data_IF_992977892412
#
_entry.id   IF_992977892412
#
_cell.length_a   1.000
_cell.length_b   1.000
_cell.length_c   1.000
_cell.angle_alpha   90.00
_cell.angle_beta   90.00
_cell.angle_gamma   90.00
#
_symmetry.space_group_name_H-M   'P 1'
#
loop_
_entity.id
_entity.type
_entity.pdbx_description
1 polymer ?
#
# COMPACT_ATOMS: atom_id res chain seq x y z
N UNK A 1 48.18 86.57 20.80
CA UNK A 1 49.22 86.84 19.98
C UNK A 1 49.14 86.03 18.86
N UNK A 2 48.36 86.92 17.70
CA UNK A 2 48.81 86.26 16.26
C UNK A 2 47.86 84.91 15.45
N UNK A 3 47.43 85.45 15.28
CA UNK A 3 46.66 85.70 14.44
C UNK A 3 47.29 84.91 12.77
N UNK A 4 46.63 85.27 11.24
CA UNK A 4 46.39 84.31 10.30
C UNK A 4 47.08 84.85 8.70
N UNK A 5 47.21 83.98 7.69
CA UNK A 5 46.45 84.17 7.55
C UNK A 5 46.02 83.47 5.94
N UNK A 6 44.53 83.05 5.34
CA UNK A 6 44.19 83.50 3.71
C UNK A 6 44.66 82.24 2.47
N UNK A 7 43.11 81.56 2.34
CA UNK A 7 43.12 81.76 0.73
C UNK A 7 44.34 80.07 -0.28
N UNK A 8 43.04 79.73 -0.90
CA UNK A 8 43.49 78.86 -1.86
C UNK A 8 41.97 77.93 -2.47
N UNK A 9 41.35 78.51 -3.58
CA UNK A 9 40.38 77.79 -4.26
C UNK A 9 41.12 77.02 -4.98
N UNK A 10 40.81 75.62 -5.42
CA UNK A 10 40.89 75.43 -6.42
C UNK A 10 39.77 74.22 -6.90
N UNK A 11 39.44 73.94 -8.05
CA UNK A 11 38.38 73.41 -8.01
C UNK A 11 37.64 71.85 -8.83
N UNK A 12 36.54 71.44 -8.45
CA UNK A 12 35.95 70.52 -9.16
C UNK A 12 36.78 69.28 -9.25
N UNK A 13 36.04 68.29 -8.88
CA UNK A 13 36.20 66.74 -8.99
C UNK A 13 35.22 66.30 -8.52
N UNK A 14 33.82 66.15 -9.87
CA UNK A 14 32.88 64.90 -9.90
C UNK A 14 33.17 63.71 -9.69
N UNK A 15 33.55 63.01 -8.70
CA UNK A 15 33.07 61.88 -8.60
C UNK A 15 31.82 60.81 -8.80
N UNK A 16 31.48 60.61 -9.84
CA UNK A 16 30.50 59.98 -10.03
C UNK A 16 30.00 58.59 -9.35
N UNK A 17 29.89 58.93 -8.21
CA UNK A 17 29.34 57.07 -7.62
C UNK A 17 28.85 56.34 -8.71
N UNK A 18 29.56 55.51 -9.31
CA UNK A 18 28.74 54.37 -10.08
C UNK A 18 28.81 53.14 -8.96
N UNK A 19 27.39 52.98 -9.24
CA UNK A 19 26.49 52.29 -8.51
C UNK A 19 26.63 51.10 -9.00
N UNK A 20 27.61 49.85 -8.74
CA UNK A 20 27.82 48.56 -9.32
C UNK A 20 26.67 48.13 -9.50
N UNK A 21 25.99 47.76 -10.43
CA UNK A 21 24.52 46.81 -10.78
C UNK A 21 25.13 45.35 -10.79
N UNK A 22 26.15 44.81 -9.99
CA UNK A 22 26.32 43.87 -9.95
C UNK A 22 25.36 42.18 -8.79
N UNK A 23 25.34 43.04 -7.78
CA UNK A 23 24.75 42.43 -6.78
C UNK A 23 23.20 42.15 -7.21
N UNK A 24 22.06 42.60 -7.38
CA UNK A 24 20.85 42.26 -7.55
C UNK A 24 21.03 41.04 -8.76
N UNK A 25 21.71 41.30 -9.93
CA UNK A 25 20.95 40.09 -10.58
C UNK A 25 21.90 38.61 -10.42
N UNK A 26 22.63 38.62 -9.27
CA UNK A 26 23.13 36.83 -8.48
C UNK A 26 22.28 36.55 -7.33
N UNK A 27 21.56 37.74 -6.57
CA UNK A 27 20.05 37.60 -6.12
C UNK A 27 19.03 36.58 -6.51
N UNK A 28 18.65 37.42 -7.89
CA UNK A 28 17.51 36.64 -8.52
C UNK A 28 17.88 34.90 -9.35
N UNK A 29 19.16 35.28 -10.03
CA UNK A 29 19.48 34.31 -10.67
C UNK A 29 19.87 32.89 -9.43
N UNK A 30 19.98 33.04 -8.44
CA UNK A 30 20.35 32.18 -7.09
C UNK A 30 19.17 31.95 -6.79
N UNK A 31 18.33 32.52 -6.20
CA UNK A 31 16.33 32.41 -5.66
C UNK A 31 15.77 31.15 -7.52
N UNK A 32 16.13 31.78 -8.37
CA UNK A 32 15.90 31.07 -9.54
C UNK A 32 16.08 29.42 -9.27
N UNK A 33 17.73 29.21 -9.35
CA UNK A 33 18.13 28.11 -9.18
C UNK A 33 17.30 27.45 -8.06
N UNK A 34 17.49 28.17 -6.54
CA UNK A 34 16.47 27.45 -5.87
C UNK A 34 15.48 27.44 -5.74
N UNK A 35 14.68 27.53 -6.52
CA UNK A 35 12.93 27.83 -6.76
C UNK A 35 12.92 25.76 -7.95
N UNK A 36 13.64 26.30 -8.99
CA UNK A 36 13.78 24.94 -9.64
C UNK A 36 14.08 24.06 -9.14
N UNK A 37 15.43 23.78 -8.06
CA UNK A 37 15.54 23.09 -7.50
C UNK A 37 14.61 22.15 -6.94
N UNK A 38 14.09 22.89 -5.69
CA UNK A 38 12.58 22.91 -4.94
C UNK A 38 11.52 22.03 -5.91
N UNK A 39 11.21 22.72 -6.84
CA UNK A 39 10.48 21.81 -7.95
C UNK A 39 10.70 21.06 -8.31
N UNK A 40 11.84 20.41 -9.26
CA UNK A 40 12.57 19.05 -9.73
C UNK A 40 12.47 18.23 -8.21
N UNK A 41 12.79 18.40 -7.49
CA UNK A 41 12.51 17.58 -6.15
C UNK A 41 11.34 17.05 -5.47
N UNK A 42 10.28 18.16 -5.70
CA UNK A 42 9.17 17.96 -5.63
C UNK A 42 8.40 17.17 -6.62
N UNK A 43 8.69 17.35 -7.81
CA UNK A 43 8.22 16.54 -9.27
C UNK A 43 8.82 15.14 -8.78
N UNK A 44 10.27 14.84 -8.24
CA UNK A 44 10.38 13.34 -8.39
C UNK A 44 9.94 12.76 -7.16
N UNK A 45 9.69 13.25 -6.28
CA UNK A 45 8.69 12.69 -4.88
C UNK A 45 7.53 12.53 -5.15
N UNK A 46 7.05 12.94 -6.00
CA UNK A 46 5.71 12.93 -6.63
C UNK A 46 5.34 11.72 -7.61
N UNK A 47 6.52 11.83 -8.39
CA UNK A 47 6.51 9.94 -9.11
C UNK A 47 6.66 8.83 -8.90
N UNK A 48 7.97 9.27 -7.43
CA UNK A 48 8.25 7.86 -6.89
C UNK A 48 7.06 7.38 -5.97
N UNK A 49 6.06 8.68 -5.40
CA UNK A 49 4.21 8.34 -4.80
C UNK A 49 3.42 7.79 -5.66
N UNK A 50 3.75 8.53 -7.11
CA UNK A 50 2.83 7.43 -8.26
C UNK A 50 2.95 6.06 -8.57
N UNK A 51 4.28 5.99 -8.45
CA UNK A 51 5.14 4.52 -8.68
C UNK A 51 4.81 3.17 -7.59
N UNK A 52 4.82 3.90 -6.24
CA UNK A 52 4.55 3.25 -5.43
C UNK A 52 2.91 3.08 -5.01
N UNK A 53 1.82 3.73 -5.81
CA UNK A 53 0.65 3.63 -5.53
C UNK A 53 -0.07 2.53 -6.68
N UNK A 54 1.13 2.86 -8.01
CA UNK A 54 0.26 2.02 -8.93
C UNK A 54 0.98 0.27 -8.42
N UNK A 55 2.28 0.16 -7.80
CA UNK A 55 2.66 -1.46 -7.16
C UNK A 55 1.58 -1.59 -6.24
N UNK A 56 1.19 -0.45 -5.17
CA UNK A 56 -0.18 -0.81 -4.24
C UNK A 56 -1.07 -1.79 -4.43
N UNK A 57 -1.48 -0.95 -5.75
CA UNK A 57 -2.97 -0.82 -6.13
C UNK A 57 -2.87 -2.39 -6.98
N UNK A 58 -2.01 -2.66 -8.08
CA UNK A 58 -1.39 -4.10 -8.40
C UNK A 58 -1.52 -4.90 -8.00
N UNK A 59 -0.80 -5.00 -6.22
CA UNK A 59 -0.36 -5.92 -5.90
C UNK A 59 -1.44 -6.25 -4.75
N UNK A 60 -1.99 -5.15 -4.59
CA UNK A 60 -2.75 -5.71 -2.92
C UNK A 60 -4.30 -6.53 -2.85
N UNK A 61 -4.82 -6.89 -4.35
CA UNK A 61 -5.55 -7.46 -4.41
C UNK A 61 -5.16 -9.05 -4.78
N UNK A 62 -4.40 -8.73 -5.39
CA UNK A 62 -3.71 -10.33 -5.94
C UNK A 62 -3.08 -11.48 -5.31
N UNK A 63 -2.85 -12.47 -4.99
CA UNK A 63 -2.62 -13.41 -4.24
C UNK A 63 -1.05 -13.40 -4.21
N UNK A 64 -0.66 -12.41 -4.29
CA UNK A 64 1.19 -11.97 -4.56
C UNK A 64 1.68 -11.31 -3.40
N UNK A 65 1.07 -10.35 -2.46
CA UNK A 65 1.38 -9.97 -1.79
C UNK A 65 2.35 -8.96 -1.85
N UNK A 66 1.38 -7.46 -1.56
CA UNK A 66 2.01 -6.08 -1.68
C UNK A 66 3.26 -5.39 -1.02
N UNK A 67 3.04 -6.05 0.57
CA UNK A 67 4.40 -5.63 1.17
C UNK A 67 5.79 -5.80 0.59
N UNK A 68 5.94 -6.97 0.10
CA UNK A 68 6.97 -7.54 -0.53
C UNK A 68 7.65 -6.77 -1.96
N UNK A 69 6.49 -6.44 -2.91
CA UNK A 69 6.69 -5.17 -3.96
C UNK A 69 7.18 -3.94 -3.17
N UNK A 70 6.16 -3.44 -2.10
CA UNK A 70 6.91 -2.12 -1.58
C UNK A 70 7.72 -1.99 -1.27
N UNK A 71 8.16 -2.76 -0.63
CA UNK A 71 9.56 -3.07 0.13
C UNK A 71 11.00 -2.97 -0.89
N UNK A 72 10.93 -3.71 -1.90
CA UNK A 72 11.61 -3.40 -3.22
C UNK A 72 11.72 -2.17 -3.75
N UNK A 73 10.64 -1.87 -4.57
CA UNK A 73 10.12 -0.88 -4.94
C UNK A 73 10.44 0.52 -4.11
N UNK A 74 10.16 0.57 -2.64
CA UNK A 74 10.85 1.54 -2.10
C UNK A 74 12.14 1.77 -1.62
N UNK A 75 12.88 0.30 -1.46
CA UNK A 75 14.66 0.69 -1.66
C UNK A 75 15.38 0.94 -3.23
N UNK A 76 14.51 0.27 -4.24
CA UNK A 76 14.72 1.12 -5.33
C UNK A 76 15.05 2.59 -6.10
N UNK A 77 13.85 2.96 -4.99
CA UNK A 77 13.83 4.64 -5.30
C UNK A 77 14.19 5.37 -4.62
N UNK A 78 14.95 4.38 -3.20
CA UNK A 78 15.35 5.43 -2.13
C UNK A 78 14.32 5.97 -1.41
N UNK A 79 12.75 5.53 -1.51
CA UNK A 79 11.78 5.85 -0.85
C UNK A 79 11.64 4.59 0.09
N UNK A 80 12.17 4.55 1.60
CA UNK A 80 12.34 3.47 2.45
C UNK A 80 12.24 3.94 4.59
N UNK A 81 11.86 5.50 4.85
CA UNK A 81 12.43 6.06 5.63
C UNK A 81 10.74 5.78 6.05
N UNK A 82 10.83 6.33 7.61
CA UNK A 82 9.80 5.83 8.35
C UNK A 82 8.46 6.56 8.03
N UNK A 83 8.49 7.85 7.34
CA UNK A 83 7.48 8.53 6.46
C UNK A 83 6.68 7.74 5.14
N UNK A 84 8.06 7.33 4.51
CA UNK A 84 7.38 6.26 3.88
C UNK A 84 6.62 4.89 3.88
N UNK A 85 6.97 4.37 4.75
CA UNK A 85 6.27 3.15 5.78
C UNK A 85 4.60 3.53 6.27
N UNK A 86 4.40 4.99 7.18
CA UNK A 86 3.34 5.64 6.74
C UNK A 86 2.47 5.71 5.77
N UNK A 87 3.44 6.60 4.46
CA UNK A 87 2.80 6.69 2.80
C UNK A 87 2.22 5.21 2.49
N UNK A 88 3.26 3.93 2.78
CA UNK A 88 2.35 2.53 2.36
C UNK A 88 1.43 1.99 3.06
N UNK A 89 1.05 2.25 4.30
CA UNK A 89 -0.30 2.08 4.80
C UNK A 89 -1.50 3.14 4.13
N UNK A 90 -1.03 4.32 3.90
CA UNK A 90 -1.79 5.14 3.35
C UNK A 90 -2.38 4.65 2.94
N UNK A 91 -2.16 4.70 1.25
CA UNK A 91 -1.85 4.32 -0.02
C UNK A 91 -2.82 3.18 -0.16
N UNK A 92 -2.90 1.75 0.80
CA UNK A 92 -3.76 0.96 1.08
C UNK A 92 -5.39 1.53 0.87
N UNK A 93 -5.57 2.45 1.61
CA UNK A 93 -6.66 3.21 2.12
C UNK A 93 -7.34 3.62 0.79
N UNK A 94 -6.41 3.82 -0.39
CA UNK A 94 -6.80 4.39 -1.68
C UNK A 94 -7.17 3.11 -2.89
N UNK A 95 -6.32 1.67 -2.42
CA UNK A 95 -6.56 0.65 -2.92
C UNK A 95 -8.51 0.90 -2.74
N UNK A 96 -8.50 0.44 -1.09
CA UNK A 96 -9.86 -0.30 -0.52
C UNK A 96 -10.72 0.60 -1.53
N UNK A 97 -10.79 2.39 -1.58
CA UNK A 97 -12.01 2.87 -1.89
C UNK A 97 -12.31 2.05 -3.46
N UNK A 98 -11.35 1.80 -4.16
CA UNK A 98 -11.57 1.18 -5.13
C UNK A 98 -12.29 -0.05 -5.21
N UNK A 99 -12.60 -1.27 -4.18
CA UNK A 99 -12.98 -2.24 -3.68
C UNK A 99 -14.80 -1.72 -3.56
N UNK A 100 -14.68 -0.37 -2.58
CA UNK A 100 -15.75 -0.37 -2.20
C UNK A 100 -16.53 0.19 -3.82
N UNK A 101 -16.35 1.00 -4.26
CA UNK A 101 -16.16 1.77 -6.06
C UNK A 101 -17.30 0.06 -6.37
N UNK A 102 -16.30 -0.85 -6.84
CA UNK A 102 -16.79 -1.90 -8.07
C UNK A 102 -17.91 -2.79 -7.56
N UNK A 103 -18.06 -2.60 -6.02
CA UNK A 103 -18.97 -3.42 -5.29
C UNK A 103 -20.01 -2.45 -4.24
N UNK A 104 -20.62 -0.94 -4.99
CA UNK A 104 -21.36 -0.01 -4.33
C UNK A 104 -22.20 -0.74 -4.37
N UNK A 105 -23.23 -1.06 -5.16
CA UNK A 105 -24.51 -1.36 -5.40
C UNK A 105 -25.01 -2.81 -4.02
N UNK A 106 -23.72 -3.54 -4.38
CA UNK A 106 -24.26 -4.80 -3.18
C UNK A 106 -23.63 -4.10 -1.71
N UNK A 107 -22.80 -3.44 -2.02
CA UNK A 107 -22.51 -2.25 -0.27
C UNK A 107 -23.92 -1.90 0.22
N UNK A 108 -24.50 -0.89 -0.75
CA UNK A 108 -25.28 0.00 -0.46
C UNK A 108 -26.77 -1.18 0.31
N UNK A 109 -26.94 -1.91 -1.17
CA UNK A 109 -28.11 -2.38 -0.64
C UNK A 109 -28.26 -3.47 0.33
N UNK A 110 -27.06 -4.01 1.07
CA UNK A 110 -26.44 -4.67 1.96
C UNK A 110 -26.84 -3.57 3.31
N UNK A 111 -26.46 -2.80 3.42
CA UNK A 111 -26.48 -1.23 4.62
C UNK A 111 -28.20 -1.02 4.44
N UNK A 112 -28.91 -0.77 3.66
CA UNK A 112 -29.82 -0.93 3.41
C UNK A 112 -31.16 -1.87 4.14
N UNK A 113 -30.92 -2.96 3.79
CA UNK A 113 -31.62 -4.38 3.80
C UNK A 113 -31.06 -4.37 5.58
N UNK A 114 -30.13 -4.01 5.86
CA UNK A 114 -30.06 -4.81 7.25
C UNK A 114 -30.97 -3.95 8.59
N UNK A 115 -32.02 -3.09 8.66
CA UNK A 115 -33.04 -3.40 9.44
C UNK A 115 -34.19 -4.13 9.02
N UNK A 116 -34.19 -4.57 8.32
CA UNK A 116 -35.44 -5.84 7.84
C UNK A 116 -35.10 -7.01 7.10
N UNK A 117 -33.46 -7.23 6.88
CA UNK A 117 -33.58 -8.53 6.06
C UNK A 117 -32.21 -9.51 6.78
N UNK A 118 -32.73 -10.42 7.29
CA UNK A 118 -31.78 -11.65 7.89
C UNK A 118 -30.86 -11.92 6.98
N UNK A 119 -31.26 -12.01 5.83
CA UNK A 119 -29.53 -12.15 4.56
C UNK A 119 -28.71 -11.07 5.12
N UNK A 120 -28.87 -9.90 5.05
CA UNK A 120 -28.14 -8.31 5.00
C UNK A 120 -27.46 -8.58 6.13
N UNK A 121 -28.25 -9.08 7.77
CA UNK A 121 -27.58 -8.83 8.53
C UNK A 121 -26.16 -10.39 9.11
N UNK A 122 -26.61 -11.37 8.50
CA UNK A 122 -25.80 -12.52 8.05
C UNK A 122 -24.91 -12.06 7.38
N UNK A 123 -24.75 -11.26 6.07
CA UNK A 123 -23.59 -10.93 5.40
C UNK A 123 -22.87 -10.11 6.32
N UNK A 124 -23.31 -9.48 6.81
CA UNK A 124 -22.56 -8.01 7.34
C UNK A 124 -21.82 -8.84 8.91
N UNK A 125 -22.77 -9.56 9.49
CA UNK A 125 -22.12 -10.25 10.99
C UNK A 125 -21.30 -11.40 10.11
N UNK A 126 -21.01 -11.79 9.46
CA UNK A 126 -20.02 -13.02 8.58
C UNK A 126 -18.65 -11.87 7.85
N UNK A 127 -18.96 -10.49 7.89
CA UNK A 127 -17.56 -10.16 7.25
C UNK A 127 -17.06 -9.58 8.85
N UNK A 128 -17.57 -9.64 9.86
CA UNK A 128 -17.23 -8.66 11.20
C UNK A 128 -16.86 -9.79 12.11
N UNK A 129 -17.06 -11.40 12.04
CA UNK A 129 -16.27 -12.62 12.46
C UNK A 129 -15.29 -12.68 11.93
N UNK A 130 -15.63 -12.26 10.59
CA UNK A 130 -14.05 -12.68 9.99
C UNK A 130 -12.69 -11.63 10.51
N UNK A 131 -13.06 -10.70 10.52
CA UNK A 131 -12.25 -9.69 10.90
C UNK A 131 -11.39 -9.90 12.39
N UNK A 132 -12.78 -9.75 13.06
CA UNK A 132 -12.17 -10.28 14.27
C UNK A 132 -10.99 -10.55 14.76
N UNK A 133 -10.42 -11.82 14.00
CA UNK A 133 -9.42 -12.64 14.94
C UNK A 133 -8.00 -12.00 14.59
N UNK A 134 -8.31 -11.59 13.20
CA UNK A 134 -6.94 -10.74 12.65
C UNK A 134 -6.73 -9.24 13.47
N UNK A 135 -7.71 -8.92 14.03
CA UNK A 135 -7.30 -7.15 14.50
C UNK A 135 -6.84 -7.87 16.15
N UNK A 136 -7.58 -8.88 16.93
CA UNK A 136 -7.16 -9.39 18.09
C UNK A 136 -5.52 -9.21 18.20
N UNK A 137 -5.25 -10.57 17.30
CA UNK A 137 -3.84 -10.86 17.09
C UNK A 137 -3.09 -10.00 16.86
N UNK A 138 -3.60 -8.92 15.91
CA UNK A 138 -2.66 -7.40 15.54
C UNK A 138 -2.42 -6.92 16.47
N UNK A 139 -3.44 -6.32 17.73
CA UNK A 139 -3.26 -6.29 19.16
C UNK A 139 -2.38 -6.42 19.83
N UNK A 140 -2.41 -7.69 20.18
CA UNK A 140 -2.15 -8.43 21.04
C UNK A 140 -0.16 -8.81 20.89
N UNK A 141 -0.27 -9.16 19.42
CA UNK A 141 1.13 -9.65 18.76
C UNK A 141 1.89 -8.60 17.88
N UNK A 142 1.08 -7.88 17.11
CA UNK A 142 1.78 -6.86 16.07
C UNK A 142 3.32 -6.34 16.30
N UNK A 143 3.76 -6.09 16.86
CA UNK A 143 4.76 -5.60 17.54
C UNK A 143 5.90 -6.44 17.60
N UNK A 144 5.35 -7.89 18.10
CA UNK A 144 6.39 -8.89 18.20
C UNK A 144 6.80 -9.65 16.93
N UNK A 145 5.53 -9.62 16.12
CA UNK A 145 5.71 -9.88 14.30
C UNK A 145 6.45 -9.03 13.64
N UNK A 146 6.17 -8.10 13.85
CA UNK A 146 7.05 -6.70 13.44
C UNK A 146 8.90 -7.32 13.77
N UNK A 147 8.98 -7.17 14.94
CA UNK A 147 10.62 -7.21 15.48
C UNK A 147 10.95 -8.70 15.29
N UNK A 148 10.13 -9.32 14.67
CA UNK A 148 10.80 -11.25 14.75
C UNK A 148 10.79 -11.50 13.13
N UNK A 149 9.75 -11.05 12.37
CA UNK A 149 9.50 -11.89 11.53
C UNK A 149 9.51 -10.55 9.85
N UNK A 150 9.86 -9.43 10.28
CA UNK A 150 10.17 -8.47 8.87
C UNK A 150 11.96 -9.04 8.36
N UNK A 151 12.00 -10.18 7.98
CA UNK A 151 13.35 -10.37 7.56
C UNK A 151 13.30 -11.13 6.04
N UNK A 152 14.54 -10.95 5.05
CA UNK A 152 14.10 -11.39 3.95
C UNK A 152 13.38 -12.76 3.88
N UNK A 153 14.25 -13.22 4.93
CA UNK A 153 14.30 -15.13 4.38
C UNK A 153 12.52 -15.43 4.48
N UNK A 154 12.29 -14.44 5.66
CA UNK A 154 10.96 -14.92 6.47
C UNK A 154 9.90 -14.34 5.27
N UNK A 155 10.15 -13.46 4.34
CA UNK A 155 9.49 -13.05 3.19
C UNK A 155 9.75 -13.63 2.06
N UNK A 156 10.81 -13.67 1.40
CA UNK A 156 11.18 -14.84 0.80
C UNK A 156 10.46 -16.49 1.03
N UNK A 157 10.59 -17.30 1.90
CA UNK A 157 9.78 -18.38 2.40
C UNK A 157 8.12 -18.14 2.35
N UNK A 158 7.61 -17.31 2.67
CA UNK A 158 6.02 -17.01 2.67
C UNK A 158 5.77 -17.12 1.21
N UNK A 159 6.48 -16.07 0.03
CA UNK A 159 6.08 -16.39 -1.29
C UNK A 159 6.27 -17.50 -1.78
N UNK A 160 7.21 -18.40 -1.55
CA UNK A 160 7.75 -19.52 -1.84
C UNK A 160 6.52 -20.71 -1.63
N UNK A 161 6.67 -20.64 -0.63
CA UNK A 161 5.61 -21.59 0.32
C UNK A 161 3.89 -21.36 0.07
N UNK A 162 3.48 -19.96 0.16
CA UNK A 162 2.18 -19.51 -0.75
C UNK A 162 2.04 -20.02 -1.88
N UNK A 163 3.16 -20.01 -2.67
CA UNK A 163 3.13 -20.72 -4.27
C UNK A 163 2.94 -21.80 -4.29
N UNK A 164 3.34 -22.54 -3.42
CA UNK A 164 2.93 -24.10 -3.48
C UNK A 164 1.71 -24.65 -2.84
N UNK A 165 1.16 -23.40 -1.98
CA UNK A 165 0.19 -24.02 -1.29
C UNK A 165 -0.96 -23.50 -2.55
N UNK A 166 -1.02 -22.51 -2.92
CA UNK A 166 -1.64 -21.92 -4.08
C UNK A 166 -1.55 -23.59 -5.34
N UNK A 167 -0.65 -23.71 -5.94
CA UNK A 167 -0.92 -24.79 -6.66
C UNK A 167 -1.49 -26.20 -6.28
N UNK A 168 -1.13 -26.49 -4.70
CA UNK A 168 -2.00 -27.42 -3.70
C UNK A 168 -3.16 -27.36 -3.98
N UNK A 169 -3.68 -25.86 -3.77
CA UNK A 169 -5.29 -25.99 -3.53
C UNK A 169 -6.16 -25.88 -4.94
N UNK A 170 -5.47 -25.16 -6.06
CA UNK A 170 -5.82 -25.64 -7.44
C UNK A 170 -6.26 -26.67 -7.92
N UNK A 171 -5.03 -27.70 -7.76
CA UNK A 171 -5.23 -28.83 -8.09
C UNK A 171 -5.77 -30.02 -7.72
N UNK A 172 -6.40 -29.43 -6.04
CA UNK A 172 -7.09 -30.13 -5.15
C UNK A 172 -8.36 -30.42 -5.05
N UNK A 173 -8.79 -29.10 -5.49
CA UNK A 173 -10.48 -28.19 -6.06
C UNK A 173 -10.21 -28.71 -7.54
N UNK A 174 -9.77 -28.65 -8.44
CA UNK A 174 -10.30 -28.96 -9.87
C UNK A 174 -9.57 -30.62 -10.14
N UNK A 175 -9.24 -31.67 -8.81
CA UNK A 175 -9.36 -32.67 -9.05
C UNK A 175 -10.86 -33.36 -8.11
N UNK A 176 -11.54 -32.42 -7.35
CA UNK A 176 -12.30 -32.81 -6.75
C UNK A 176 -13.16 -31.44 -6.75
N UNK A 177 -14.15 -30.90 -8.08
CA UNK A 177 -14.71 -29.90 -7.86
C UNK A 177 -16.14 -29.82 -6.39
N UNK A 178 -16.59 -30.92 -6.37
CA UNK A 178 -17.80 -30.62 -4.82
C UNK A 178 -16.91 -30.56 -3.81
N UNK A 179 -15.95 -30.11 -3.85
CA UNK A 179 -15.22 -29.60 -2.53
C UNK A 179 -15.74 -28.03 -2.48
N UNK A 180 -15.62 -27.42 -3.61
CA UNK A 180 -15.93 -26.25 -3.72
C UNK A 180 -17.91 -26.06 -3.33
N UNK A 181 -18.45 -26.34 -2.04
CA UNK A 181 -19.67 -26.35 -1.65
C UNK A 181 -20.39 -24.77 -1.61
N UNK A 182 -19.78 -23.67 -1.39
CA UNK A 182 -20.39 -22.49 -0.77
C UNK A 182 -19.89 -21.93 -2.73
N UNK A 183 -21.02 -21.29 -3.06
CA UNK A 183 -20.77 -20.91 -4.71
C UNK A 183 -20.44 -19.28 -4.78
N UNK A 184 -21.74 -18.74 -3.63
CA UNK A 184 -21.95 -17.46 -3.36
C UNK A 184 -21.64 -16.94 -1.73
N UNK A 185 -21.10 -15.72 -1.47
CA UNK A 185 -20.97 -15.34 -0.25
C UNK A 185 -22.00 -15.22 0.71
N UNK A 186 -23.14 -15.35 0.03
CA UNK A 186 -24.64 -15.23 0.68
C UNK A 186 -24.55 -16.63 1.59
N UNK A 187 -24.46 -17.96 0.98
CA UNK A 187 -24.06 -19.09 1.50
C UNK A 187 -23.63 -19.44 2.65
N UNK A 188 -22.53 -18.56 3.06
CA UNK A 188 -21.37 -18.96 3.78
C UNK A 188 -22.51 -18.96 5.37
N UNK A 189 -21.23 -19.93 6.31
CA UNK A 189 -22.32 -19.53 7.55
C UNK A 189 -21.19 -18.95 8.61
N UNK A 190 -21.52 -18.68 9.73
CA UNK A 190 -20.55 -17.58 10.75
C UNK A 190 -19.58 -18.39 10.70
N UNK A 191 -19.50 -19.70 11.07
CA UNK A 191 -18.56 -20.82 11.02
C UNK A 191 -17.45 -20.48 9.86
N UNK A 192 -18.11 -20.57 8.71
CA UNK A 192 -17.00 -20.56 7.63
C UNK A 192 -16.24 -19.23 7.81
N UNK A 193 -17.32 -18.22 8.17
CA UNK A 193 -16.55 -17.09 7.84
C UNK A 193 -15.15 -16.99 9.41
N UNK A 194 -15.69 -17.64 10.15
CA UNK A 194 -14.56 -17.50 11.27
C UNK A 194 -13.35 -18.12 10.66
N UNK A 195 -13.25 -19.29 10.08
CA UNK A 195 -12.18 -19.92 9.40
C UNK A 195 -11.52 -19.48 8.61
N UNK A 196 -12.19 -18.43 7.91
CA UNK A 196 -11.78 -17.39 6.83
C UNK A 196 -10.74 -16.22 7.74
N UNK A 197 -11.67 -15.73 8.61
CA UNK A 197 -11.13 -14.76 9.70
C UNK A 197 -9.32 -15.59 10.21
N UNK A 198 -9.67 -16.95 10.64
CA UNK A 198 -8.63 -17.78 11.33
C UNK A 198 -7.01 -17.01 9.92
N UNK A 199 -7.63 -17.71 8.92
CA UNK A 199 -6.91 -18.36 8.01
C UNK A 199 -5.75 -16.86 7.14
N UNK A 200 -6.77 -15.05 7.67
CA UNK A 200 -6.30 -14.07 7.34
C UNK A 200 -5.13 -13.94 8.23
N UNK A 201 -5.47 -14.75 9.68
CA UNK A 201 -4.25 -14.22 10.57
C UNK A 201 -3.05 -14.47 10.05
N UNK A 202 -3.07 -15.57 8.88
CA UNK A 202 -1.33 -16.20 8.52
C UNK A 202 -1.10 -15.04 7.86
N UNK A 203 -1.63 -13.66 7.01
CA UNK A 203 -1.36 -12.53 6.38
C UNK A 203 -0.41 -11.77 6.68
N UNK A 204 -0.59 -12.34 9.03
CA UNK A 204 0.28 -11.07 9.78
C UNK A 204 1.87 -11.70 9.40
N UNK A 205 2.31 -12.48 8.74
CA UNK A 205 3.30 -12.56 8.46
C UNK A 205 3.71 -12.33 7.40
N UNK A 206 5.17 -11.59 7.35
CA UNK A 206 5.44 -10.80 5.92
C UNK A 206 5.60 -11.60 4.78
N UNK A 207 5.40 -11.04 3.32
CA UNK A 207 5.27 -11.83 2.45
C UNK A 207 4.08 -13.00 1.86
N UNK A 208 3.39 -13.29 2.93
CA UNK A 208 1.77 -14.17 2.97
C UNK A 208 1.22 -13.69 1.96
N UNK A 209 1.03 -12.42 2.11
CA UNK A 209 -0.56 -11.89 1.36
C UNK A 209 -1.91 -11.91 2.08
N UNK A 210 -2.39 -10.94 2.34
CA UNK A 210 -3.70 -11.36 2.68
C UNK A 210 -4.62 -11.53 1.58
N UNK A 211 -4.63 -11.16 0.86
CA UNK A 211 -5.34 -11.61 -0.06
C UNK A 211 -5.50 -13.40 -0.53
N UNK A 212 -3.73 -13.31 -0.64
CA UNK A 212 -3.60 -15.00 -0.90
C UNK A 212 -4.46 -15.31 0.89
N UNK A 213 -4.14 -15.61 1.62
CA UNK A 213 -4.25 -15.81 2.81
C UNK A 213 -5.94 -16.43 2.63
N UNK A 214 -6.64 -15.17 2.55
CA UNK A 214 -8.08 -15.26 2.53
C UNK A 214 -8.88 -16.37 1.71
N UNK A 215 -8.47 -15.70 0.24
CA UNK A 215 -8.46 -16.13 -0.91
C UNK A 215 -8.73 -18.04 -1.62
N UNK A 216 -7.35 -18.46 -0.91
CA UNK A 216 -6.77 -19.52 -0.71
C UNK A 216 -7.42 -20.19 0.61
N UNK A 217 -7.21 -20.03 1.37
CA UNK A 217 -7.69 -20.41 2.70
C UNK A 217 -8.81 -20.50 2.21
N UNK A 218 -9.87 -19.64 1.77
CA UNK A 218 -11.76 -20.11 1.58
C UNK A 218 -11.62 -20.88 0.44
N UNK A 219 -11.05 -21.11 -0.39
CA UNK A 219 -10.88 -22.25 -1.35
C UNK A 219 -10.71 -23.31 -1.12
N UNK A 220 -9.56 -23.57 -0.13
CA UNK A 220 -9.23 -24.88 0.77
C UNK A 220 -10.17 -25.37 2.17
N UNK A 221 -11.36 -24.23 2.46
CA UNK A 221 -11.98 -24.22 3.29
C UNK A 221 -13.74 -24.43 2.64
N UNK A 222 -13.67 -24.68 1.49
CA UNK A 222 -14.71 -25.39 0.62
C UNK A 222 -15.45 -23.88 -0.02
N UNK A 223 -15.17 -22.47 -0.05
CA UNK A 223 -15.62 -21.79 -1.42
C UNK A 223 -14.92 -22.07 -2.27
N UNK A 224 -16.04 -21.35 -3.44
CA UNK A 224 -15.46 -21.29 -5.09
C UNK A 224 -14.43 -20.56 -5.19
N UNK A 225 -13.60 -20.32 -6.15
CA UNK A 225 -12.54 -19.30 -6.36
C UNK A 225 -13.60 -17.90 -6.41
N UNK A 226 -14.34 -18.13 -6.95
CA UNK A 226 -15.30 -16.88 -6.88
C UNK A 226 -16.04 -16.20 -5.95
N UNK A 227 -16.43 -17.03 -4.94
CA UNK A 227 -16.91 -16.69 -3.80
C UNK A 227 -15.68 -16.31 -2.84
N UNK A 228 -14.90 -17.44 -2.48
CA UNK A 228 -13.47 -17.10 -1.46
C UNK A 228 -13.25 -15.64 -2.15
N UNK A 229 -12.73 -15.15 -3.78
CA UNK A 229 -12.32 -13.63 -4.23
C UNK A 229 -13.30 -12.71 -3.56
N UNK A 230 -14.74 -12.60 -3.62
CA UNK A 230 -15.77 -11.87 -3.55
C UNK A 230 -15.51 -11.36 -2.35
N UNK A 231 -15.39 -12.51 -1.26
CA UNK A 231 -15.23 -12.57 0.50
C UNK A 231 -14.12 -11.76 0.86
N UNK A 232 -13.37 -12.17 0.05
CA UNK A 232 -11.47 -11.56 0.63
C UNK A 232 -11.95 -9.94 0.50
N UNK A 233 -12.37 -9.54 -0.89
CA UNK A 233 -12.66 -7.95 -0.78
C UNK A 233 -13.45 -7.45 0.06
N UNK A 234 -14.54 -8.03 0.22
CA UNK A 234 -15.56 -7.62 1.45
C UNK A 234 -14.64 -7.13 2.96
N UNK A 235 -14.07 -8.54 3.66
CA UNK A 235 -13.04 -8.43 4.22
C UNK A 235 -11.84 -7.22 4.50
N UNK A 236 -11.51 -7.12 3.62
CA UNK A 236 -10.94 -6.25 2.87
C UNK A 236 -10.97 -4.76 3.53
N UNK A 237 -12.11 -4.46 3.07
CA UNK A 237 -13.12 -3.39 3.53
C UNK A 237 -12.33 -3.04 5.31
N UNK A 238 -12.89 -3.74 6.30
CA UNK A 238 -12.86 -3.16 7.48
C UNK A 238 -11.53 -3.66 7.80
N UNK A 239 -10.74 -4.26 7.51
CA UNK A 239 -9.42 -5.19 7.80
C UNK A 239 -8.45 -3.57 6.88
N UNK A 240 -8.52 -3.12 5.80
CA UNK A 240 -7.48 -2.09 5.53
C UNK A 240 -7.97 -0.68 5.92
N UNK A 241 -9.26 -0.54 5.89
CA UNK A 241 -9.70 0.91 6.45
C UNK A 241 -9.18 0.90 8.57
N UNK A 242 -9.66 0.39 9.09
CA UNK A 242 -8.66 -0.12 9.90
C UNK A 242 -7.40 -0.55 10.39
N UNK A 243 -7.08 -1.37 9.82
CA UNK A 243 -5.05 -0.46 9.87
C UNK A 243 -4.64 0.47 9.37
N UNK A 244 -5.30 0.96 8.26
CA UNK A 244 -5.19 2.62 7.82
C UNK A 244 -5.20 3.87 8.73
N UNK A 245 -6.59 3.64 9.43
CA UNK A 245 -6.63 5.08 10.82
C UNK A 245 -6.15 4.47 12.01
N UNK A 246 -6.15 3.26 12.58
CA UNK A 246 -4.75 2.72 12.93
C UNK A 246 -3.20 3.55 12.91
N UNK A 247 -2.50 3.12 11.96
CA UNK A 247 -1.51 3.37 11.95
C UNK A 247 -1.04 5.33 11.76
N UNK A 248 -2.01 5.47 11.23
CA UNK A 248 -2.46 7.20 10.54
C UNK A 248 -2.41 7.56 11.94
N UNK A 249 -3.01 7.65 12.98
CA UNK A 249 -3.27 7.82 14.18
C UNK A 249 -2.17 7.74 15.68
N UNK A 250 -1.11 6.58 15.38
CA UNK A 250 -0.16 6.29 16.00
C UNK A 250 0.30 7.23 15.54
N UNK A 251 1.04 7.37 14.09
CA UNK A 251 2.03 7.99 14.08
C UNK A 251 1.82 9.11 12.79
N UNK A 252 0.96 10.13 13.52
CA UNK A 252 0.56 11.51 13.15
C UNK A 252 1.72 12.35 13.44
N UNK A 253 2.41 12.18 14.44
CA UNK A 253 3.41 13.19 14.57
C UNK A 253 4.82 13.64 13.41
N UNK A 254 4.67 11.93 12.79
CA UNK A 254 5.33 12.43 11.56
C UNK A 254 5.13 13.24 10.56
N UNK A 255 3.52 13.46 10.49
CA UNK A 255 2.79 13.51 9.22
C UNK A 255 2.80 15.23 9.27
N UNK A 256 3.01 16.36 8.54
CA UNK A 256 3.00 17.15 7.78
C UNK A 256 1.93 17.96 6.94
N UNK A 257 1.68 19.04 7.34
CA UNK A 257 0.65 19.52 6.19
C UNK A 257 1.78 19.33 4.43
N UNK A 258 2.82 19.61 4.44
CA UNK A 258 3.79 19.67 3.39
C UNK A 258 3.14 18.45 2.71
N UNK A 259 3.72 17.24 3.36
CA UNK A 259 2.88 15.97 2.81
C UNK A 259 1.67 15.93 2.34
N UNK A 260 0.71 16.26 2.25
CA UNK A 260 -0.69 16.30 1.80
C UNK A 260 -0.49 16.10 -0.19
N UNK A 261 0.20 16.82 -0.81
CA UNK A 261 0.52 16.21 -2.19
C UNK A 261 0.85 15.15 -2.25
N UNK A 262 1.86 14.65 -1.73
CA UNK A 262 2.62 13.44 -1.91
C UNK A 262 1.72 12.28 -1.81
N UNK A 263 0.80 11.90 -0.65
CA UNK A 263 -0.10 11.37 0.06
C UNK A 263 -1.15 11.05 -0.97
N UNK A 264 -1.82 12.60 -1.48
CA UNK A 264 -2.85 12.52 -2.42
C UNK A 264 -2.52 11.77 -4.13
N UNK A 265 -1.39 12.11 -4.14
CA UNK A 265 -0.77 11.41 -5.35
C UNK A 265 -0.68 9.70 -5.11
N UNK A 266 -0.28 9.73 -4.48
CA UNK A 266 -0.43 8.21 -3.70
C UNK A 266 -1.35 7.50 -3.59
N UNK A 267 -2.55 7.95 -3.01
CA UNK A 267 -3.89 7.43 -2.92
C UNK A 267 -4.60 7.39 -3.97
N UNK A 268 -4.41 8.34 -5.05
CA UNK A 268 -5.40 8.88 -6.32
C UNK A 268 -4.72 7.34 -7.66
N UNK A 269 -3.60 7.20 -7.21
CA UNK A 269 -2.84 6.41 -8.13
C UNK A 269 -3.36 4.86 -8.21
N UNK A 270 -3.00 5.07 -6.52
CA UNK A 270 -3.23 3.55 -5.88
C UNK A 270 -4.51 3.16 -5.96
N UNK A 271 -5.68 4.36 -6.02
CA UNK A 271 -7.33 3.96 -6.63
C UNK A 271 -7.62 3.62 -7.70
N UNK A 272 -7.01 4.03 -8.34
CA UNK A 272 -7.43 3.92 -10.05
C UNK A 272 -6.42 2.39 -10.47
N UNK A 273 -5.30 2.46 -10.11
CA UNK A 273 -4.60 1.18 -10.21
C UNK A 273 -5.25 -0.43 -9.86
N UNK A 274 -5.82 -0.30 -8.53
CA UNK A 274 -6.76 -1.28 -7.83
C UNK A 274 -7.81 -1.26 -8.48
N UNK A 275 -8.31 -0.37 -8.61
CA UNK A 275 -10.12 -0.59 -9.88
C UNK A 275 -9.37 -0.84 -11.30
N UNK A 276 -8.81 -1.06 -11.82
CA UNK A 276 -8.48 -1.48 -13.21
C UNK A 276 -8.02 -3.20 -12.72
N UNK A 277 -6.98 -3.28 -11.40
CA UNK A 277 -6.77 -5.02 -10.96
C UNK A 277 -7.78 -5.24 -10.40
N UNK A 278 -8.73 -5.10 -9.95
CA UNK A 278 -9.87 -5.76 -9.44
C UNK A 278 -10.73 -6.01 -10.58
N UNK A 279 -11.11 -5.39 -11.39
CA UNK A 279 -11.77 -5.59 -12.89
C UNK A 279 -11.26 -6.64 -13.52
N UNK A 280 -9.74 -6.50 -13.95
CA UNK A 280 -8.90 -7.38 -14.27
C UNK A 280 -9.00 -9.07 -13.93
N UNK A 281 -9.13 -9.19 -12.36
CA UNK A 281 -8.80 -10.06 -11.79
C UNK A 281 -10.13 -10.71 -11.64
N UNK A 282 -11.63 -10.03 -11.33
CA UNK A 282 -12.60 -10.45 -11.65
C UNK A 282 -13.06 -11.52 -13.19
N UNK A 283 -12.69 -10.79 -14.15
CA UNK A 283 -12.78 -11.20 -15.66
C UNK A 283 -11.82 -12.86 -15.51
N UNK A 284 -10.35 -12.19 -15.10
CA UNK A 284 -9.42 -13.44 -15.37
C UNK A 284 -9.86 -14.58 -14.15
N UNK A 285 -10.37 -14.68 -13.26
CA UNK A 285 -10.71 -15.58 -12.17
C UNK A 285 -11.91 -16.66 -12.92
N UNK A 286 -12.76 -15.80 -13.70
CA UNK A 286 -13.95 -16.69 -14.44
C UNK A 286 -13.80 -17.99 -14.92
N UNK A 287 -12.13 -17.65 -16.03
CA UNK A 287 -11.89 -18.43 -16.80
C UNK A 287 -10.49 -19.14 -16.55
N UNK A 288 -9.42 -18.87 -15.79
CA UNK A 288 -8.51 -19.01 -15.41
C UNK A 288 -8.08 -19.34 -13.52
N UNK A 289 -7.05 -20.24 -13.26
CA UNK A 289 -6.75 -20.54 -12.20
C UNK A 289 -5.60 -19.38 -11.40
N UNK A 290 -5.36 -19.46 -10.45
CA UNK A 290 -4.43 -18.70 -9.86
C UNK A 290 -3.03 -19.68 -10.02
N UNK A 291 -2.99 -20.58 -10.64
CA UNK A 291 -1.84 -21.42 -10.48
C UNK A 291 -0.49 -20.02 -11.53
N UNK A 292 -0.80 -19.15 -12.33
CA UNK A 292 -0.12 -18.75 -13.00
C UNK A 292 0.73 -17.07 -11.55
N UNK A 293 -0.66 -16.82 -10.41
CA UNK A 293 0.53 -16.58 -9.54
C UNK A 293 0.90 -16.98 -8.53
N UNK A 294 1.04 -18.91 -8.08
CA UNK A 294 2.01 -19.15 -7.70
C UNK A 294 3.07 -19.26 -8.05
N UNK A 295 3.15 -19.53 -9.38
CA UNK A 295 4.50 -19.34 -10.29
C UNK A 295 5.30 -17.77 -10.10
N UNK A 296 4.65 -17.44 -10.43
CA UNK A 296 4.99 -15.78 -10.24
C UNK A 296 5.75 -15.79 -8.15
N UNK A 297 4.80 -15.95 -7.74
CA UNK A 297 5.19 -15.78 -6.06
C UNK A 297 6.73 -16.62 -5.84
N UNK A 298 6.71 -17.79 -6.86
CA UNK A 298 7.71 -18.84 -5.97
C UNK A 298 9.09 -18.06 -7.24
N UNK A 299 8.76 -17.54 -8.28
CA UNK A 299 10.22 -16.26 -8.61
C UNK A 299 10.42 -15.17 -8.19
N UNK A 300 9.64 -14.86 -7.54
CA UNK A 300 9.66 -13.62 -6.97
C UNK A 300 10.60 -13.81 -5.45
N UNK A 301 9.87 -15.07 -4.78
CA UNK A 301 10.44 -15.38 -3.64
C UNK A 301 11.92 -15.33 -3.90
N UNK A 302 12.33 -16.27 -4.71
CA UNK A 302 13.94 -15.92 -5.37
C UNK A 302 14.26 -14.96 -5.48
N UNK A 303 14.22 -13.59 -6.00
CA UNK A 303 14.43 -12.66 -6.32
C UNK A 303 14.67 -12.10 -5.13
N UNK A 304 13.56 -11.91 -4.36
CA UNK A 304 14.20 -11.31 -2.68
C UNK A 304 15.48 -11.95 -2.12
N UNK A 305 15.59 -13.06 -2.27
CA UNK A 305 16.69 -13.83 -1.76
C UNK A 305 18.03 -13.36 -2.22
N UNK A 306 18.05 -12.79 -3.78
CA UNK A 306 19.35 -12.95 -4.71
C UNK A 306 19.26 -11.47 -3.87
N UNK A 307 18.53 -10.84 -4.35
CA UNK A 307 18.77 -9.08 -3.58
C UNK A 307 18.83 -9.12 -2.22
N UNK A 308 18.51 -9.48 -1.50
CA UNK A 308 19.23 -9.73 -0.12
C UNK A 308 20.58 -10.21 0.41
N UNK A 309 20.88 -11.28 -1.05
CA UNK A 309 22.34 -11.48 -0.40
C UNK A 309 23.11 -10.63 -0.97
N UNK A 310 22.31 -9.98 -2.34
CA UNK A 310 23.75 -9.05 -3.31
C UNK A 310 23.78 -7.70 -2.41
N UNK A 311 23.14 -7.76 -1.34
CA UNK A 311 22.63 -6.42 -0.77
C UNK A 311 22.44 -4.91 -1.07
N UNK A 312 21.36 -5.28 -2.65
CA UNK A 312 21.04 -4.52 -3.59
C UNK A 312 19.33 -3.92 -2.89
N UNK A 313 18.81 -4.49 -2.04
CA UNK A 313 17.77 -4.19 -0.90
C UNK A 313 18.18 -3.94 0.40
N UNK A 314 17.36 -3.03 0.59
CA UNK A 314 17.55 -3.45 2.36
C UNK A 314 16.11 -3.88 2.51
N UNK A 315 15.89 -4.94 3.06
CA UNK A 315 14.93 -5.66 3.59
C UNK A 315 14.34 -5.77 5.08
N UNK A 316 14.99 -5.16 5.86
CA UNK A 316 15.08 -5.24 7.26
C UNK A 316 14.18 -3.73 7.55
N UNK A 317 13.29 -3.38 8.35
CA UNK A 317 13.08 -1.99 9.36
C UNK A 317 13.76 -1.49 9.77
#
# INVERSE_FOLDING_TARGET
>A
MDGPPCCGLAPGLNHGIRRAPLAQSKLGDNRRSELTREQVLDIALLSKAAVMGVVEGLTEFLPISSTGHLILAGSLLGFDDDKAKVFDIAIQTGAIFAVILVYWQKIRDTVLALPSQRQAQRFALNVLIAFLPAVILGLLFGKAIKAHLFTPVVVASTFILGGFIILWAERRQSNNPTLARIQAVEEMTPLDALKVGLAQCLAMIPGTSRSGATIIGGMLLGLSRKAATEFSFYLAIPTLIGAGVYSLYKERALLALSDVPLFAVGLVVSFFSAWLCIRWLLRYIATHSFAGFAYYRIFFGAVVLATAWSGLVVWAD
#
